data_IF_135670968110
#
_entry.id   IF_135670968110
#
_cell.length_a   1.000
_cell.length_b   1.000
_cell.length_c   1.000
_cell.angle_alpha   90.00
_cell.angle_beta   90.00
_cell.angle_gamma   90.00
#
_symmetry.space_group_name_H-M   'P 1'
#
loop_
_entity.id
_entity.type
_entity.pdbx_description
1 polymer ?
#
# COMPACT_ATOMS: atom_id res chain seq x y z
N UNK A 1 18.73 19.12 -26.05
CA UNK A 1 18.63 17.75 -25.93
C UNK A 1 18.02 17.41 -27.23
N UNK A 2 17.95 16.21 -28.55
CA UNK A 2 17.26 16.01 -29.32
C UNK A 2 16.51 14.97 -28.67
N UNK A 3 15.15 14.62 -28.97
CA UNK A 3 14.50 13.42 -28.04
C UNK A 3 15.20 11.97 -28.43
N UNK A 4 15.76 12.11 -29.26
CA UNK A 4 16.46 10.41 -29.12
C UNK A 4 17.90 10.55 -28.66
N UNK A 5 18.07 11.78 -28.05
CA UNK A 5 19.52 11.74 -27.23
C UNK A 5 19.08 11.57 -25.75
N UNK A 6 17.46 12.42 -25.58
CA UNK A 6 17.13 11.62 -24.15
C UNK A 6 16.43 10.82 -23.99
N UNK A 7 16.02 9.94 -24.83
CA UNK A 7 15.69 8.83 -24.95
C UNK A 7 17.08 7.87 -24.23
N UNK A 8 18.04 7.99 -25.29
CA UNK A 8 19.39 7.00 -25.30
C UNK A 8 20.09 7.07 -23.84
N UNK A 9 19.72 8.81 -23.03
CA UNK A 9 20.30 8.79 -22.08
C UNK A 9 19.54 8.19 -20.84
N UNK A 10 18.01 8.04 -20.87
CA UNK A 10 17.17 7.73 -20.12
C UNK A 10 17.64 6.11 -20.02
N UNK A 11 17.55 5.24 -21.28
CA UNK A 11 17.52 3.97 -21.29
C UNK A 11 19.06 3.52 -20.35
N UNK A 12 19.83 4.44 -21.11
CA UNK A 12 21.93 4.18 -20.31
C UNK A 12 21.76 4.21 -19.29
N UNK A 13 20.96 5.02 -18.61
CA UNK A 13 20.93 5.14 -17.08
C UNK A 13 19.97 4.49 -15.93
N UNK A 14 18.97 3.65 -16.96
CA UNK A 14 17.93 2.85 -16.25
C UNK A 14 18.62 1.66 -16.10
N UNK A 15 19.55 1.10 -17.36
CA UNK A 15 20.43 -0.51 -17.08
C UNK A 15 21.64 0.09 -16.29
N UNK A 16 22.30 1.23 -16.32
CA UNK A 16 23.53 1.39 -15.58
C UNK A 16 23.46 0.99 -13.88
N UNK A 17 21.77 1.57 -13.81
CA UNK A 17 21.96 1.43 -12.33
C UNK A 17 21.40 0.34 -11.88
N UNK A 18 20.15 -0.36 -12.95
CA UNK A 18 20.42 -2.16 -12.13
C UNK A 18 21.75 -2.45 -12.30
N UNK A 19 22.41 -2.80 -13.21
CA UNK A 19 23.86 -3.72 -13.59
C UNK A 19 24.36 -3.17 -12.32
N UNK A 20 24.65 -1.76 -12.16
CA UNK A 20 25.69 -1.56 -10.75
C UNK A 20 25.17 -2.58 -9.91
N UNK A 21 24.08 -2.31 -9.50
CA UNK A 21 23.59 -2.82 -8.38
C UNK A 21 23.41 -4.32 -7.98
N UNK A 22 24.09 -4.81 -7.44
CA UNK A 22 23.69 -6.77 -7.53
C UNK A 22 23.11 -6.95 -6.57
N UNK A 23 21.94 -5.85 -5.77
CA UNK A 23 20.95 -6.34 -5.03
C UNK A 23 19.60 -6.04 -5.61
N UNK A 24 20.08 -5.13 -6.75
CA UNK A 24 18.44 -5.12 -8.01
C UNK A 24 18.52 -6.23 -8.98
N UNK A 25 18.47 -7.30 -8.61
CA UNK A 25 17.50 -8.91 -9.38
C UNK A 25 16.89 -8.07 -11.03
N UNK A 26 15.79 -7.58 -10.65
CA UNK A 26 15.45 -6.93 -11.98
C UNK A 26 14.56 -5.42 -11.45
N UNK A 27 14.26 -4.32 -12.27
CA UNK A 27 14.38 -3.43 -12.40
C UNK A 27 13.32 -3.17 -13.37
N UNK A 28 12.17 -2.23 -13.71
CA UNK A 28 10.95 -2.21 -14.81
C UNK A 28 10.63 -0.44 -14.96
N UNK A 29 11.10 -0.16 -16.19
CA UNK A 29 10.60 1.32 -16.38
C UNK A 29 9.42 1.77 -17.75
N UNK A 30 8.13 2.16 -17.66
CA UNK A 30 7.28 2.52 -18.84
C UNK A 30 7.81 4.07 -18.91
N UNK A 31 8.29 5.03 -19.50
CA UNK A 31 8.24 6.13 -19.80
C UNK A 31 7.36 6.35 -21.00
N UNK A 32 6.45 7.38 -20.94
CA UNK A 32 4.95 7.56 -21.70
C UNK A 32 5.01 8.79 -22.17
N UNK A 33 4.73 9.46 -23.06
CA UNK A 33 4.58 10.56 -23.55
C UNK A 33 3.85 10.95 -24.82
N UNK A 34 2.65 10.85 -25.28
CA UNK A 34 1.92 11.20 -26.45
C UNK A 34 2.71 12.34 -27.16
N UNK A 35 2.50 13.44 -26.58
CA UNK A 35 2.74 14.85 -27.34
C UNK A 35 4.25 14.88 -27.94
N UNK A 36 5.43 13.86 -26.45
CA UNK A 36 6.10 13.82 -27.62
C UNK A 36 6.72 12.84 -28.11
N UNK A 37 5.58 12.15 -28.50
CA UNK A 37 5.84 10.71 -29.23
C UNK A 37 6.75 9.68 -28.55
N UNK A 38 7.05 9.78 -27.14
CA UNK A 38 8.16 8.73 -26.49
C UNK A 38 6.81 7.74 -26.05
N UNK A 39 7.10 6.36 -26.15
CA UNK A 39 7.08 5.33 -25.39
C UNK A 39 8.12 4.42 -25.36
N UNK A 40 8.77 4.30 -23.99
CA UNK A 40 9.80 3.42 -24.06
C UNK A 40 9.55 2.73 -22.77
N UNK A 41 9.28 1.15 -23.34
CA UNK A 41 9.25 0.38 -21.96
C UNK A 41 9.89 -0.64 -21.66
N UNK A 42 10.39 -0.36 -20.72
CA UNK A 42 12.35 -1.30 -20.42
C UNK A 42 12.05 -2.39 -19.13
N UNK A 43 12.84 -3.81 -19.14
CA UNK A 43 13.03 -4.26 -18.34
C UNK A 43 14.52 -4.39 -18.06
N UNK A 44 15.33 -4.95 -17.34
CA UNK A 44 16.85 -5.18 -17.16
C UNK A 44 16.59 -6.23 -15.94
N UNK A 45 17.42 -7.05 -16.03
CA UNK A 45 17.76 -7.94 -15.20
C UNK A 45 16.97 -9.17 -14.97
N UNK A 46 17.07 -10.37 -14.16
CA UNK A 46 16.33 -11.49 -14.03
C UNK A 46 15.49 -11.79 -12.82
N UNK A 47 14.55 -12.69 -12.77
CA UNK A 47 13.81 -13.36 -12.16
C UNK A 47 14.63 -14.70 -11.72
N UNK A 48 15.52 -15.63 -11.60
CA UNK A 48 16.11 -16.46 -11.41
C UNK A 48 16.67 -16.66 -12.54
N UNK A 49 16.31 -17.56 -13.74
CA UNK A 49 16.57 -18.00 -15.30
C UNK A 49 16.21 -16.83 -15.89
N UNK A 50 14.90 -16.73 -15.98
CA UNK A 50 14.02 -15.81 -16.43
C UNK A 50 14.47 -14.33 -16.86
N UNK A 51 15.10 -14.16 -17.89
CA UNK A 51 14.96 -12.30 -18.01
C UNK A 51 13.82 -11.80 -17.64
N UNK A 52 14.61 -10.35 -17.30
CA UNK A 52 13.23 -9.54 -17.20
C UNK A 52 12.26 -8.94 -18.30
N UNK A 53 10.78 -9.33 -18.56
CA UNK A 53 10.11 -8.91 -20.01
C UNK A 53 9.46 -7.36 -18.49
N UNK A 54 9.66 -6.46 -19.97
CA UNK A 54 8.56 -5.40 -19.44
C UNK A 54 7.16 -5.73 -19.57
N UNK A 55 6.38 -6.89 -20.20
CA UNK A 55 5.08 -6.91 -20.14
C UNK A 55 4.67 -7.95 -19.12
N UNK A 56 5.65 -8.42 -18.14
CA UNK A 56 4.95 -9.41 -17.24
C UNK A 56 4.64 -8.48 -15.72
N UNK A 57 3.60 -9.67 -15.45
CA UNK A 57 3.13 -8.81 -14.04
C UNK A 57 3.92 -8.69 -12.88
N UNK A 58 3.85 -7.86 -11.78
CA UNK A 58 4.72 -7.99 -10.85
C UNK A 58 3.51 -7.67 -9.56
N UNK A 59 4.26 -7.83 -8.47
CA UNK A 59 3.58 -7.47 -7.19
C UNK A 59 3.80 -5.91 -6.91
N UNK A 60 2.65 -4.70 -6.60
CA UNK A 60 2.87 -3.34 -6.61
C UNK A 60 2.52 -3.15 -5.52
N UNK A 61 3.27 -3.85 -4.30
CA UNK A 61 2.85 -3.72 -2.71
C UNK A 61 1.60 -2.07 -2.70
N UNK A 62 2.15 -1.12 -2.14
CA UNK A 62 1.17 -0.10 -1.54
C UNK A 62 0.55 0.79 -2.77
N UNK A 63 0.98 0.63 -3.80
CA UNK A 63 0.77 1.14 -4.81
C UNK A 63 -1.01 1.16 -5.09
N UNK A 64 -1.71 -0.72 -4.72
CA UNK A 64 -2.79 -0.87 -4.71
C UNK A 64 -3.83 0.00 -4.14
N UNK A 65 -3.66 0.39 -2.95
CA UNK A 65 -4.13 1.81 -1.96
C UNK A 65 -4.30 2.80 -2.95
N UNK A 66 -3.98 3.29 -4.52
CA UNK A 66 -4.08 3.67 -4.98
C UNK A 66 -5.87 3.73 -5.75
N UNK A 67 -5.74 2.39 -6.61
CA UNK A 67 -6.80 1.55 -6.92
C UNK A 67 -7.85 1.71 -5.44
N UNK A 68 -7.71 0.80 -4.46
CA UNK A 68 -8.95 1.08 -3.60
C UNK A 68 -9.05 2.89 -3.61
N UNK A 69 -8.40 3.64 -3.50
CA UNK A 69 -8.71 5.08 -3.62
C UNK A 69 -9.63 5.55 -4.30
N UNK A 70 -9.61 5.51 -5.60
CA UNK A 70 -10.00 5.76 -6.88
C UNK A 70 -11.73 5.09 -7.04
N UNK A 71 -11.55 3.68 -5.95
CA UNK A 71 -12.80 2.73 -6.07
C UNK A 71 -13.65 3.96 -4.90
N UNK A 72 -13.15 4.21 -3.57
CA UNK A 72 -14.02 5.20 -3.05
C UNK A 72 -14.73 6.30 -3.71
N UNK A 73 -13.62 6.94 -4.22
CA UNK A 73 -14.17 8.35 -4.96
C UNK A 73 -15.65 7.72 -5.85
N UNK A 74 -15.12 7.05 -6.91
CA UNK A 74 -16.28 6.19 -7.34
C UNK A 74 -17.30 6.54 -7.02
N UNK A 75 -17.78 5.52 -5.77
CA UNK A 75 -18.80 5.69 -5.22
C UNK A 75 -19.16 6.54 -4.41
N UNK A 76 -18.37 7.51 -4.29
CA UNK A 76 -18.66 9.08 -3.69
C UNK A 76 -19.66 9.44 -4.43
N UNK A 77 -19.00 9.70 -5.66
CA UNK A 77 -19.58 10.53 -6.90
C UNK A 77 -20.83 9.95 -7.04
N UNK A 78 -20.88 8.32 -7.22
CA UNK A 78 -22.53 7.90 -7.12
C UNK A 78 -23.51 7.92 -5.92
N UNK A 79 -22.77 8.67 -4.75
CA UNK A 79 -23.38 8.60 -3.48
C UNK A 79 -23.87 7.64 -2.88
N UNK A 80 -23.19 6.48 -2.84
CA UNK A 80 -23.41 5.51 -2.11
C UNK A 80 -22.34 5.41 -0.62
N UNK A 81 -21.86 6.57 -0.53
CA UNK A 81 -20.99 7.01 0.61
C UNK A 81 -20.35 8.33 0.68
N UNK A 82 -20.16 8.82 1.86
CA UNK A 82 -19.28 10.21 1.85
C UNK A 82 -18.37 9.71 2.21
N UNK A 83 -16.90 10.78 1.92
CA UNK A 83 -15.52 10.55 3.13
C UNK A 83 -15.95 11.37 4.42
N UNK A 84 -17.32 12.22 4.63
CA UNK A 84 -17.69 12.34 6.01
C UNK A 84 -18.39 10.88 6.97
N UNK A 85 -18.62 9.90 6.62
CA UNK A 85 -19.42 9.05 6.74
C UNK A 85 -18.40 8.70 7.99
N UNK A 86 -19.06 8.16 9.31
CA UNK A 86 -18.38 6.77 10.00
C UNK A 86 -18.12 5.67 9.20
N UNK A 87 -16.97 5.01 9.83
CA UNK A 87 -16.90 3.65 9.88
C UNK A 87 -18.18 2.68 10.04
N UNK A 88 -18.50 3.01 11.50
CA UNK A 88 -19.42 2.20 11.82
C UNK A 88 -20.92 2.56 11.12
N UNK A 89 -21.11 2.86 9.98
CA UNK A 89 -22.42 2.82 9.19
C UNK A 89 -21.83 1.87 7.76
N UNK A 90 -20.89 1.61 8.02
CA UNK A 90 -20.62 0.55 6.90
C UNK A 90 -20.23 -1.12 6.91
N UNK A 91 -19.94 -1.07 8.39
CA UNK A 91 -19.13 -2.78 9.56
C UNK A 91 -20.16 -3.01 10.02
N UNK A 92 -20.17 -4.11 10.44
CA UNK A 92 -20.80 -4.81 11.75
C UNK A 92 -20.04 -4.46 12.83
N UNK A 93 -20.54 -4.36 14.29
CA UNK A 93 -19.51 -3.94 15.71
C UNK A 93 -19.51 -5.28 15.99
N UNK A 94 -18.83 -6.26 16.00
CA UNK A 94 -18.37 -7.34 15.86
C UNK A 94 -16.73 -7.03 15.22
N UNK A 95 -16.97 -6.71 13.71
CA UNK A 95 -15.50 -5.94 13.72
C UNK A 95 -14.90 -4.75 14.10
N UNK A 96 -15.52 -3.81 14.56
CA UNK A 96 -15.44 -2.85 15.12
C UNK A 96 -14.89 -2.75 16.58
N UNK A 97 -15.51 -3.61 17.08
CA UNK A 97 -15.36 -3.86 18.81
C UNK A 97 -13.88 -3.41 19.59
N UNK A 98 -13.88 -2.79 19.98
CA UNK A 98 -12.22 -2.31 20.49
C UNK A 98 -11.16 -2.21 19.18
N UNK A 99 -11.72 -1.51 18.11
CA UNK A 99 -10.76 -1.21 16.80
C UNK A 99 -9.63 -0.35 17.38
N UNK A 100 -10.04 0.83 17.68
CA UNK A 100 -9.11 2.23 18.17
C UNK A 100 -9.91 2.26 19.51
N UNK A 101 -8.86 1.67 20.75
CA UNK A 101 -8.40 2.21 21.82
C UNK A 101 -7.45 3.26 21.99
N UNK A 102 -7.30 4.28 22.31
CA UNK A 102 -6.29 5.20 22.40
C UNK A 102 -6.49 5.67 24.29
N UNK A 103 -5.76 5.64 24.63
CA UNK A 103 -5.53 6.01 26.25
C UNK A 103 -6.53 5.70 27.06
N UNK A 104 -6.98 4.82 26.92
CA UNK A 104 -8.69 4.26 27.76
C UNK A 104 -9.80 4.58 26.42
N UNK A 105 -9.71 5.68 25.56
CA UNK A 105 -10.91 6.04 25.39
C UNK A 105 -10.63 5.39 23.82
N UNK A 106 -12.18 4.79 23.80
CA UNK A 106 -12.32 4.20 22.37
C UNK A 106 -12.85 5.35 21.09
N UNK A 107 -12.63 5.29 20.21
CA UNK A 107 -12.77 5.99 19.10
C UNK A 107 -12.37 5.69 18.17
N UNK A 108 -13.47 4.42 18.22
CA UNK A 108 -13.95 3.70 16.53
C UNK A 108 -15.15 4.31 15.53
N UNK A 109 -15.92 4.87 16.51
CA UNK A 109 -17.15 5.81 16.01
C UNK A 109 -16.78 6.94 15.25
N UNK A 110 -15.10 8.10 15.75
CA UNK A 110 -15.05 8.72 15.02
C UNK A 110 -14.38 8.62 13.94
N UNK A 111 -13.78 7.65 13.74
CA UNK A 111 -13.46 6.95 12.22
C UNK A 111 -14.23 7.65 11.03
N UNK A 112 -13.92 8.05 10.41
CA UNK A 112 -14.51 8.98 9.17
C UNK A 112 -13.71 8.02 7.72
N UNK A 113 -14.23 7.88 6.68
CA UNK A 113 -13.74 7.03 5.57
C UNK A 113 -12.37 8.24 5.08
N UNK A 114 -12.59 9.53 5.21
CA UNK A 114 -11.59 10.31 4.95
C UNK A 114 -10.20 10.34 5.83
N UNK A 115 -10.16 9.91 6.81
CA UNK A 115 -9.15 9.21 8.20
C UNK A 115 -8.24 7.85 7.51
N UNK A 116 -8.89 7.23 6.74
CA UNK A 116 -8.91 5.85 5.93
C UNK A 116 -8.14 5.95 4.79
N UNK A 117 -8.79 7.16 4.12
CA UNK A 117 -7.94 7.22 2.80
C UNK A 117 -6.97 8.05 3.03
N UNK A 118 -6.40 8.88 4.03
CA UNK A 118 -5.07 10.22 4.08
C UNK A 118 -4.39 9.72 5.52
N UNK A 119 -4.77 7.89 5.78
CA UNK A 119 -3.67 7.97 7.07
C UNK A 119 -3.65 8.88 8.51
N UNK A 120 -4.90 9.18 8.82
CA UNK A 120 -5.12 9.96 9.54
C UNK A 120 -6.16 9.59 10.53
N UNK A 121 -6.40 8.10 10.51
CA UNK A 121 -7.45 7.18 11.57
C UNK A 121 -6.96 7.32 12.90
N UNK A 122 -5.56 6.91 13.03
CA UNK A 122 -4.35 6.63 14.35
C UNK A 122 -4.98 5.27 14.36
N UNK A 123 -5.26 4.32 13.54
CA UNK A 123 -5.46 2.95 13.34
C UNK A 123 -3.96 2.35 13.36
N UNK A 124 -4.08 1.09 13.66
CA UNK A 124 -2.46 0.01 13.64
C UNK A 124 -2.44 -0.09 12.45
N UNK A 125 -1.04 0.46 11.91
CA UNK A 125 -0.64 -0.70 10.85
C UNK A 125 0.01 -1.94 11.04
N UNK A 126 -0.75 -2.90 10.63
CA UNK A 126 -0.62 -4.28 10.93
C UNK A 126 0.85 -4.93 10.03
N UNK A 127 1.30 -3.86 9.33
CA UNK A 127 2.59 -4.86 8.73
C UNK A 127 3.88 -4.22 9.04
N UNK A 128 3.94 -2.61 9.37
CA UNK A 128 4.92 -2.15 9.92
C UNK A 128 5.39 -1.83 11.58
N UNK A 129 3.79 -2.12 12.06
CA UNK A 129 3.91 -1.42 13.22
C UNK A 129 4.32 -2.56 14.35
N UNK A 130 5.30 -2.35 15.43
CA UNK A 130 5.84 -3.38 16.29
C UNK A 130 4.84 -3.44 17.51
N UNK A 131 4.52 -5.26 17.74
CA UNK A 131 3.64 -5.68 18.43
C UNK A 131 3.73 -5.53 19.86
N UNK A 132 3.03 -5.41 20.97
CA UNK A 132 3.17 -5.26 22.40
C UNK A 132 4.09 -6.37 22.58
N UNK A 133 3.64 -7.65 22.40
CA UNK A 133 4.29 -8.62 22.77
C UNK A 133 4.34 -9.86 21.26
N UNK A 134 5.47 -10.54 21.14
CA UNK A 134 5.57 -12.18 20.14
C UNK A 134 6.05 -11.20 18.84
N UNK A 135 6.18 -12.23 17.71
CA UNK A 135 6.57 -11.74 16.72
C UNK A 135 5.91 -10.32 15.44
N UNK A 136 6.67 -9.53 15.05
CA UNK A 136 5.63 -8.67 14.17
C UNK A 136 5.28 -9.64 12.73
N UNK A 137 4.38 -9.10 12.47
CA UNK A 137 3.42 -9.96 11.21
C UNK A 137 4.33 -10.03 9.76
N UNK A 138 5.50 -9.42 9.34
CA UNK A 138 6.33 -9.65 8.34
C UNK A 138 6.84 -10.84 8.59
N UNK A 139 7.35 -10.90 10.07
CA UNK A 139 8.19 -12.38 10.12
C UNK A 139 6.47 -13.68 10.47
N UNK A 140 5.77 -13.19 10.68
CA UNK A 140 4.88 -14.28 10.85
C UNK A 140 4.61 -14.79 9.54
N UNK A 141 4.55 -13.87 8.40
CA UNK A 141 4.13 -14.30 6.97
C UNK A 141 5.28 -14.80 6.46
N UNK A 142 6.56 -14.66 7.07
CA UNK A 142 7.80 -15.44 6.34
C UNK A 142 7.82 -16.79 6.68
N UNK A 143 7.81 -17.06 7.99
CA UNK A 143 8.06 -17.99 8.08
C UNK A 143 6.86 -19.20 8.40
N UNK A 144 5.45 -18.42 7.62
CA UNK A 144 4.42 -19.28 7.68
C UNK A 144 3.78 -19.19 5.95
N UNK A 145 4.94 -18.96 4.80
CA UNK A 145 4.08 -18.07 3.45
C UNK A 145 3.13 -18.94 2.82
N UNK A 146 2.63 -20.31 3.10
CA UNK A 146 1.44 -20.61 2.48
C UNK A 146 0.29 -20.38 3.31
N UNK A 147 0.23 -19.95 4.81
CA UNK A 147 -1.11 -19.60 5.30
C UNK A 147 -1.34 -18.80 4.17
N UNK A 148 -3.12 -18.45 3.81
CA UNK A 148 -4.10 -17.29 4.07
C UNK A 148 -4.81 -16.53 4.78
N UNK A 149 -4.25 -15.19 4.94
CA UNK A 149 -5.50 -14.57 6.08
C UNK A 149 -6.03 -13.90 5.50
N UNK A 150 -7.45 -13.82 5.87
CA UNK A 150 -8.53 -13.24 5.89
C UNK A 150 -8.38 -11.69 6.40
N UNK A 151 -9.13 -10.82 5.54
CA UNK A 151 -9.21 -9.12 6.11
C UNK A 151 -9.65 -9.08 7.91
N UNK A 152 -10.18 -9.75 8.09
CA UNK A 152 -10.96 -10.22 9.30
C UNK A 152 -10.25 -10.69 10.69
N UNK A 153 -9.25 -11.58 10.15
CA UNK A 153 -8.13 -11.93 10.79
C UNK A 153 -6.97 -10.87 11.20
N UNK A 154 -6.82 -10.20 10.03
CA UNK A 154 -5.62 -9.12 9.72
C UNK A 154 -6.52 -8.37 11.07
N UNK A 155 -7.25 -7.84 10.91
CA UNK A 155 -7.56 -6.47 11.81
C UNK A 155 -7.73 -7.24 13.46
N UNK A 156 -8.10 -8.62 13.77
CA UNK A 156 -8.46 -9.12 14.97
C UNK A 156 -6.96 -9.51 15.19
N UNK A 157 -6.01 -9.79 14.72
CA UNK A 157 -4.78 -9.62 15.26
C UNK A 157 -4.26 -8.67 15.38
N UNK A 158 -4.39 -6.93 14.56
CA UNK A 158 -4.01 -5.76 14.84
C UNK A 158 -4.59 -5.68 16.19
N UNK A 159 -5.91 -5.75 16.74
CA UNK A 159 -6.33 -5.41 17.77
C UNK A 159 -5.77 -6.09 18.69
N UNK A 160 -5.34 -7.23 19.01
CA UNK A 160 -5.01 -7.96 19.93
C UNK A 160 -3.60 -7.16 19.90
N UNK A 161 -3.20 -7.10 19.11
CA UNK A 161 -1.38 -7.17 19.04
C UNK A 161 -0.37 -5.72 19.34
N UNK A 162 -1.41 -5.22 18.77
CA UNK A 162 -1.23 -3.23 18.38
C UNK A 162 -1.52 -2.23 19.27
N UNK A 163 -1.30 -1.23 19.14
CA UNK A 163 -1.24 -0.23 19.81
C UNK A 163 -1.67 0.94 19.38
N UNK A 164 -2.99 1.56 19.43
CA UNK A 164 -3.52 2.67 18.63
C UNK A 164 -2.50 3.91 18.72
N UNK A 165 -2.48 4.82 18.04
CA UNK A 165 -1.30 6.04 17.74
C UNK A 165 -1.90 7.30 18.07
N UNK A 166 -3.06 7.83 17.78
CA UNK A 166 -3.78 9.27 18.29
C UNK A 166 -5.11 9.01 17.63
N UNK A 167 -5.86 10.38 18.30
CA UNK A 167 -7.44 10.36 18.04
C UNK A 167 -7.15 10.48 16.25
N UNK A 168 -8.62 10.45 15.75
CA UNK A 168 -8.95 10.36 13.98
C UNK A 168 -8.66 11.66 14.11
N UNK A 169 -7.95 11.91 13.07
CA UNK A 169 -7.52 13.57 12.55
C UNK A 169 -6.49 14.01 13.07
N UNK A 170 -6.08 13.36 14.63
CA UNK A 170 -4.92 14.50 15.14
C UNK A 170 -3.73 14.02 15.01
N UNK A 171 -3.26 13.23 13.97
CA UNK A 171 -1.78 12.81 13.33
C UNK A 171 -2.19 12.37 11.85
N UNK A 172 -0.68 11.47 11.68
CA UNK A 172 -0.75 10.72 10.60
C UNK A 172 0.36 9.55 10.63
N UNK A 173 -0.20 8.49 10.24
CA UNK A 173 -0.15 7.03 10.58
C UNK A 173 -0.02 6.32 9.61
N UNK A 174 0.89 6.06 8.59
CA UNK A 174 0.34 5.26 7.44
C UNK A 174 0.31 3.98 7.61
#
# INVERSE_FOLDING_TARGET
MKKEEARALIESLFRKKVQKDRKIHNAYLLVHSEKLGIHMNMAEGSTGSMPANPQQPYFIASIGKLFTSVLIGILVEKGKISYQDTITQHFNNDLLSNLHVYKGNDYTNHIKIKHLLNHRSGLHDYFEDKPKQGKPMIDILLDEPSRFWTPQEVIQWSKDNLKSHFPPGKGFHY
#
